data_IF_980481085846
#
_entry.id   IF_980481085846
#
_cell.length_a   1.000
_cell.length_b   1.000
_cell.length_c   1.000
_cell.angle_alpha   90.00
_cell.angle_beta   90.00
_cell.angle_gamma   90.00
#
_symmetry.space_group_name_H-M   'P 1'
#
loop_
_entity.id
_entity.type
_entity.pdbx_description
1 polymer ?
#
# COMPACT_ATOMS: atom_id res chain seq x y z
N UNK A 1 -9.71 0.36 5.45
CA UNK A 1 -9.48 -1.09 4.75
C UNK A 1 -9.21 -1.85 5.28
N UNK A 2 -7.67 -2.05 6.51
CA UNK A 2 -8.26 -3.29 7.25
C UNK A 2 -9.18 -3.73 8.00
N UNK A 3 -9.94 -3.21 8.42
CA UNK A 3 -11.41 -3.80 9.23
C UNK A 3 -12.03 -4.63 8.21
N UNK A 4 -12.43 -3.87 6.53
CA UNK A 4 -13.14 -4.74 5.39
C UNK A 4 -12.33 -5.57 5.04
N UNK A 5 -11.07 -5.67 4.95
CA UNK A 5 -10.22 -7.00 4.61
C UNK A 5 -10.51 -8.44 5.50
N UNK A 6 -10.12 -8.08 6.83
CA UNK A 6 -10.79 -8.97 7.92
C UNK A 6 -12.02 -9.12 7.71
N UNK A 7 -13.11 -8.36 7.42
CA UNK A 7 -14.11 -8.85 7.36
C UNK A 7 -15.12 -10.07 6.42
N UNK A 8 -14.35 -10.28 4.79
CA UNK A 8 -14.48 -10.69 4.02
C UNK A 8 -13.28 -11.82 3.47
N UNK A 9 -13.45 -12.63 2.50
CA UNK A 9 -12.51 -13.60 2.18
C UNK A 9 -12.21 -13.01 0.65
N UNK A 10 -12.29 -12.12 0.27
CA UNK A 10 -11.82 -11.49 -1.03
C UNK A 10 -11.20 -10.62 -0.84
N UNK A 11 -9.52 -10.19 -1.59
CA UNK A 11 -8.53 -9.69 -1.24
C UNK A 11 -8.61 -7.96 -1.43
N UNK A 12 -8.25 -7.43 -0.68
CA UNK A 12 -8.76 -6.15 -0.97
C UNK A 12 -7.60 -5.01 -1.64
N UNK A 13 -7.84 -3.92 -2.47
CA UNK A 13 -6.97 -2.94 -2.70
C UNK A 13 -7.09 -1.56 -2.11
N UNK A 14 -6.15 -1.52 -1.41
CA UNK A 14 -6.37 0.16 -0.87
C UNK A 14 -6.21 0.75 -2.25
N UNK A 15 -6.74 1.66 -1.90
CA UNK A 15 -6.92 3.08 -3.24
C UNK A 15 -6.88 4.52 -2.94
N UNK A 16 -6.49 4.35 -1.76
CA UNK A 16 -6.13 6.23 -1.43
C UNK A 16 -5.47 6.22 0.36
N UNK A 17 -5.01 7.06 0.45
CA UNK A 17 -4.39 7.61 1.70
C UNK A 17 -3.06 7.29 2.05
N UNK A 18 -2.00 6.67 0.95
CA UNK A 18 -1.18 6.51 0.50
C UNK A 18 -0.15 8.15 0.01
N UNK A 19 0.65 8.28 0.85
CA UNK A 19 1.27 9.86 0.15
C UNK A 19 2.53 10.00 0.38
N UNK A 20 3.11 8.88 1.52
CA UNK A 20 4.13 8.57 2.11
C UNK A 20 4.76 7.21 2.03
N UNK A 21 6.53 7.47 2.62
CA UNK A 21 6.80 5.86 2.61
C UNK A 21 6.46 4.97 3.81
N UNK A 22 6.42 6.32 4.37
CA UNK A 22 5.06 5.49 5.98
C UNK A 22 4.57 4.68 5.87
N UNK A 23 3.01 5.34 4.66
CA UNK A 23 1.91 4.88 4.54
C UNK A 23 2.37 3.51 3.40
N UNK A 24 3.60 3.52 2.66
CA UNK A 24 3.72 2.14 2.24
C UNK A 24 4.08 1.26 3.30
N UNK A 25 4.71 1.36 4.33
CA UNK A 25 5.33 0.48 5.26
C UNK A 25 4.32 -0.21 6.10
N UNK A 26 3.38 0.63 6.65
CA UNK A 26 2.09 0.68 7.35
C UNK A 26 1.40 -0.17 6.59
N UNK A 27 0.86 -0.20 4.91
CA UNK A 27 0.23 -1.36 4.49
C UNK A 27 0.94 -2.47 3.58
N UNK A 28 2.15 -2.33 3.95
CA UNK A 28 2.87 -3.74 3.76
C UNK A 28 2.85 -4.60 5.46
N UNK A 29 2.83 -3.73 6.41
CA UNK A 29 2.45 -4.60 7.62
C UNK A 29 1.09 -5.25 7.97
N UNK A 30 0.08 -5.20 6.80
CA UNK A 30 -1.09 -5.18 7.11
C UNK A 30 -1.25 -6.40 5.65
N UNK A 31 -0.86 -6.66 4.77
CA UNK A 31 -0.56 -7.50 4.03
C UNK A 31 -1.25 -8.54 3.80
N UNK A 32 -1.13 -9.01 4.88
CA UNK A 32 -1.24 -10.60 5.32
C UNK A 32 -2.95 -10.52 6.31
N UNK A 33 -3.56 -9.97 6.55
CA UNK A 33 -4.64 -9.37 6.84
C UNK A 33 -5.96 -9.68 5.83
N UNK A 34 -5.22 -9.77 4.55
CA UNK A 34 -6.19 -9.52 3.11
C UNK A 34 -6.15 -8.19 2.29
N UNK A 35 -5.04 -7.33 2.44
CA UNK A 35 -4.38 -6.36 1.74
C UNK A 35 -3.55 -6.76 0.30
N UNK A 36 -4.21 -6.81 -0.42
CA UNK A 36 -3.53 -7.71 -1.74
C UNK A 36 -2.51 -6.43 -2.42
N UNK A 37 -2.50 -4.90 -2.09
CA UNK A 37 -1.82 -4.05 -2.77
C UNK A 37 -2.70 -2.67 -2.46
N UNK A 38 -1.80 -1.82 -3.52
CA UNK A 38 -2.61 -0.21 -3.14
C UNK A 38 -2.72 0.33 -4.42
N UNK A 39 -3.69 1.47 -5.19
CA UNK A 39 -3.81 2.37 -6.17
C UNK A 39 -3.08 3.82 -5.52
N UNK A 40 -2.35 4.38 -5.96
CA UNK A 40 -1.53 5.35 -5.65
C UNK A 40 -1.84 5.97 -6.82
N UNK A 41 -2.43 7.54 -6.26
CA UNK A 41 -2.58 8.79 -7.52
C UNK A 41 -1.73 9.70 -7.28
N UNK A 42 -2.57 10.65 -7.00
CA UNK A 42 -1.71 12.32 -6.77
C UNK A 42 -0.16 12.19 -5.71
N UNK A 43 -0.14 11.10 -5.12
CA UNK A 43 1.32 11.39 -4.42
C UNK A 43 2.60 11.05 -5.63
N UNK A 44 2.41 10.04 -7.02
CA UNK A 44 3.12 9.54 -7.51
C UNK A 44 2.69 10.88 -8.58
N UNK A 45 1.77 11.60 -9.19
CA UNK A 45 2.09 12.46 -10.18
C UNK A 45 2.08 14.30 -9.40
N UNK A 46 2.33 14.59 -7.81
CA UNK A 46 2.51 15.62 -7.72
C UNK A 46 4.03 15.55 -6.82
N UNK A 47 4.85 14.38 -6.95
CA UNK A 47 6.60 13.76 -6.85
C UNK A 47 6.33 13.81 -5.19
N UNK A 48 5.24 13.84 -4.46
CA UNK A 48 5.47 13.27 -2.66
C UNK A 48 6.29 12.32 -2.61
N UNK A 49 5.86 10.99 -3.38
CA UNK A 49 6.21 9.83 -3.74
C UNK A 49 7.01 9.68 -5.38
N UNK A 50 8.20 8.87 -5.45
CA UNK A 50 8.91 8.34 -6.76
C UNK A 50 8.80 7.16 -6.38
N UNK A 51 8.19 6.56 -7.64
CA UNK A 51 7.97 5.28 -8.06
C UNK A 51 8.94 3.99 -7.52
N UNK A 52 9.89 4.77 -8.36
CA UNK A 52 11.41 3.56 -8.49
C UNK A 52 11.65 3.35 -6.99
N UNK A 53 11.64 4.87 -6.10
CA UNK A 53 12.04 4.47 -4.77
C UNK A 53 10.71 3.62 -3.97
N UNK A 54 9.91 3.82 -4.30
CA UNK A 54 8.34 3.33 -3.97
C UNK A 54 8.45 1.49 -4.12
N UNK A 55 8.53 1.13 -4.94
CA UNK A 55 9.11 0.07 -5.69
C UNK A 55 9.54 -0.64 -5.18
N UNK A 56 11.17 -0.08 -4.66
CA UNK A 56 12.09 -0.93 -4.23
C UNK A 56 11.98 -0.98 -2.73
N UNK A 57 10.97 -0.09 -1.84
CA UNK A 57 11.35 -0.11 -0.48
C UNK A 57 10.13 -1.47 -0.56
N UNK A 58 8.72 -1.29 -1.10
CA UNK A 58 8.13 -2.70 -0.95
C UNK A 58 8.58 -4.11 -1.31
N UNK A 59 9.03 -4.34 -2.38
CA UNK A 59 9.86 -5.45 -2.73
C UNK A 59 11.14 -5.94 -1.25
N UNK A 60 11.76 -5.10 -0.66
CA UNK A 60 12.18 -5.02 0.13
C UNK A 60 11.77 -5.53 1.61
N UNK A 61 10.21 -5.07 1.42
CA UNK A 61 9.04 -5.41 2.80
C UNK A 61 8.71 -6.57 3.26
N UNK A 62 8.45 -7.45 1.24
CA UNK A 62 7.23 -8.26 1.14
C UNK A 62 7.62 -9.33 0.50
N UNK A 63 9.13 -9.12 0.08
CA UNK A 63 10.40 -10.33 -0.33
C UNK A 63 10.52 -11.75 1.00
#
# INVERSE_FOLDING_TARGET
TVKLAQSIVIPVIASGGVSSQDDLRALCQVADEGVMGAIIGRALYEGDLDLVEAQQLVDGLTG
#
